data_IF_664442262547
#
_entry.id   IF_664442262547
#
_cell.length_a   1.000
_cell.length_b   1.000
_cell.length_c   1.000
_cell.angle_alpha   90.00
_cell.angle_beta   90.00
_cell.angle_gamma   90.00
#
_symmetry.space_group_name_H-M   'P 1'
#
loop_
_entity.id
_entity.type
_entity.pdbx_description
1 polymer ?
#
# COMPACT_ATOMS: atom_id res chain seq x y z
N UNK A 1 29.87 17.91 -8.78
CA UNK A 1 29.21 16.54 -9.33
C UNK A 1 30.69 16.48 -10.54
N UNK A 2 31.13 15.13 -11.20
CA UNK A 2 32.33 15.14 -11.59
C UNK A 2 31.59 15.17 -12.98
N UNK A 3 32.97 14.72 -14.00
CA UNK A 3 32.89 14.40 -15.50
C UNK A 3 31.99 13.35 -15.58
N UNK A 4 32.57 12.13 -15.31
CA UNK A 4 31.85 11.01 -15.29
C UNK A 4 31.33 10.65 -14.08
N UNK A 5 30.13 11.00 -13.91
CA UNK A 5 29.41 10.90 -12.47
C UNK A 5 28.19 9.80 -13.16
N UNK A 6 28.32 9.06 -12.25
CA UNK A 6 26.99 8.07 -11.88
C UNK A 6 26.79 7.88 -10.27
N UNK A 7 25.16 7.91 -10.62
CA UNK A 7 24.20 7.14 -9.23
C UNK A 7 23.60 6.77 -9.48
N UNK A 8 23.73 5.60 -8.43
CA UNK A 8 22.30 4.47 -8.27
C UNK A 8 21.49 4.56 -7.22
N UNK A 9 20.03 4.26 -7.22
CA UNK A 9 18.79 4.14 -5.73
C UNK A 9 18.69 3.10 -6.04
N UNK A 10 18.71 2.31 -5.18
CA UNK A 10 17.60 0.98 -4.73
C UNK A 10 16.03 1.07 -4.26
N UNK A 11 15.45 0.72 -4.15
CA UNK A 11 14.18 0.30 -3.49
C UNK A 11 14.00 -1.37 -3.07
N UNK A 12 14.20 -1.38 -2.10
CA UNK A 12 14.09 -3.14 -1.40
C UNK A 12 13.06 -3.72 -1.41
N UNK A 13 12.13 -4.60 -1.98
CA UNK A 13 10.49 -4.60 -1.00
C UNK A 13 10.72 -6.15 -1.00
N UNK A 14 10.86 -7.07 0.22
CA UNK A 14 10.64 -8.57 0.36
C UNK A 14 8.92 -9.06 0.15
N UNK A 15 8.63 -9.90 -0.05
CA UNK A 15 6.87 -10.46 0.06
C UNK A 15 6.76 -10.43 1.14
N UNK A 16 7.86 -11.41 2.28
CA UNK A 16 7.62 -10.85 4.12
C UNK A 16 7.09 -9.82 4.29
N UNK A 17 7.77 -8.86 3.83
CA UNK A 17 7.90 -7.39 4.40
C UNK A 17 6.57 -6.56 4.26
N UNK A 18 6.31 -6.55 3.00
CA UNK A 18 5.05 -6.07 2.53
C UNK A 18 3.99 -6.90 2.95
N UNK A 19 3.76 -8.38 2.88
CA UNK A 19 2.61 -8.76 3.34
C UNK A 19 2.57 -8.49 5.07
N UNK A 20 3.30 -8.60 5.81
CA UNK A 20 2.97 -8.10 7.43
C UNK A 20 2.55 -6.97 7.48
N UNK A 21 3.17 -5.69 7.09
CA UNK A 21 2.47 -4.39 6.57
C UNK A 21 1.12 -4.63 6.56
N UNK A 22 0.64 -5.10 5.15
CA UNK A 22 -0.36 -5.00 5.09
C UNK A 22 -1.27 -5.80 5.09
N UNK A 23 -1.30 -6.98 5.82
CA UNK A 23 -1.98 -7.31 6.98
C UNK A 23 -2.04 -6.43 8.63
N UNK A 24 -1.40 -6.18 8.76
CA UNK A 24 -1.58 -5.15 9.83
C UNK A 24 -2.41 -3.74 9.31
N UNK A 25 -2.44 -3.97 8.34
CA UNK A 25 -3.31 -2.44 8.26
C UNK A 25 -4.61 -2.89 8.27
N UNK A 26 -4.94 -4.53 7.61
CA UNK A 26 -6.19 -5.11 7.91
C UNK A 26 -7.18 -5.22 9.12
N UNK A 27 -5.63 -6.09 9.34
CA UNK A 27 -6.28 -6.08 11.28
C UNK A 27 -6.78 -4.81 11.97
N UNK A 28 -5.90 -3.75 11.77
CA UNK A 28 -6.07 -2.40 12.47
C UNK A 28 -6.93 -1.84 12.08
N UNK A 29 -7.66 -2.03 10.77
CA UNK A 29 -9.09 -1.74 10.74
C UNK A 29 -10.30 -2.40 11.33
N UNK A 30 -10.23 -4.16 11.25
CA UNK A 30 -10.90 -4.94 11.64
C UNK A 30 -11.42 -4.85 13.52
N UNK A 31 -10.21 -4.34 14.17
CA UNK A 31 -9.89 -4.05 15.71
C UNK A 31 -10.30 -2.70 15.78
N UNK A 32 -10.17 -1.40 15.50
CA UNK A 32 -10.50 -0.20 15.60
C UNK A 32 -11.12 0.28 14.70
N UNK A 33 -12.38 1.69 16.00
CA UNK A 33 -13.18 2.29 15.22
C UNK A 33 -12.39 3.30 14.58
N UNK A 34 -13.18 4.12 14.37
CA UNK A 34 -13.17 5.87 13.73
C UNK A 34 -13.31 6.41 15.11
N UNK A 35 -13.24 7.68 14.73
CA UNK A 35 -13.06 8.79 16.11
C UNK A 35 -14.37 9.20 16.25
N UNK A 36 -15.44 9.15 15.58
CA UNK A 36 -16.63 9.02 15.79
C UNK A 36 -17.68 7.97 16.13
N UNK A 37 -16.68 7.23 16.64
CA UNK A 37 -16.94 5.35 17.40
C UNK A 37 -17.58 4.50 15.80
N UNK A 38 -17.65 5.18 14.97
CA UNK A 38 -18.06 4.17 13.56
C UNK A 38 -16.76 2.91 13.58
N UNK A 39 -17.29 1.44 12.87
CA UNK A 39 -16.14 0.73 12.59
C UNK A 39 -15.70 1.01 11.19
N UNK A 40 -14.58 0.76 11.10
CA UNK A 40 -13.72 0.56 9.84
C UNK A 40 -14.21 0.14 9.05
N UNK A 41 -14.30 0.06 7.64
CA UNK A 41 -14.97 -0.83 6.98
C UNK A 41 -13.70 -1.04 5.50
N UNK A 42 -12.73 0.02 5.33
CA UNK A 42 -11.94 0.37 4.24
C UNK A 42 -10.47 -0.28 4.37
N UNK A 43 -9.93 -0.30 3.61
CA UNK A 43 -8.13 -0.48 3.70
C UNK A 43 -7.82 0.26 1.87
N UNK A 44 -7.42 0.85 1.81
CA UNK A 44 -6.52 1.79 0.29
C UNK A 44 -5.41 1.23 0.74
N UNK A 45 -4.87 1.09 -0.32
CA UNK A 45 -3.42 0.60 -0.84
C UNK A 45 -3.03 1.60 -1.75
N UNK A 46 -2.41 2.28 -1.42
CA UNK A 46 -1.37 2.99 -2.34
C UNK A 46 0.23 3.25 -2.90
N UNK A 47 0.41 3.44 -4.36
CA UNK A 47 1.92 2.96 -4.63
C UNK A 47 1.93 3.89 -5.95
N UNK A 48 3.03 3.66 -6.92
CA UNK A 48 3.27 4.10 -7.92
C UNK A 48 3.40 3.17 -8.72
N UNK A 49 2.86 2.24 -9.20
CA UNK A 49 3.21 1.04 -10.07
C UNK A 49 2.83 1.50 -11.70
N UNK A 50 2.32 2.34 -12.29
CA UNK A 50 2.81 3.21 -13.21
C UNK A 50 4.01 3.84 -14.15
N UNK A 51 4.93 3.94 -12.24
CA UNK A 51 6.83 4.23 -12.71
C UNK A 51 7.62 3.49 -11.94
N UNK A 52 6.63 2.37 -10.67
CA UNK A 52 7.81 1.80 -10.72
C UNK A 52 7.07 0.46 -10.17
N UNK A 53 7.02 -0.51 -11.70
CA UNK A 53 6.51 -1.49 -12.02
C UNK A 53 6.94 -2.42 -11.28
N UNK A 54 7.95 -3.13 -10.52
CA UNK A 54 8.42 -4.14 -10.05
C UNK A 54 7.63 -4.16 -8.57
N UNK A 55 8.50 -2.86 -7.73
CA UNK A 55 8.02 -2.69 -6.67
C UNK A 55 6.60 -2.77 -6.56
N UNK A 56 5.88 -2.43 -7.11
CA UNK A 56 4.12 -2.00 -7.69
C UNK A 56 3.11 -3.44 -7.32
N UNK A 57 4.23 -3.99 -8.82
CA UNK A 57 4.03 -5.09 -8.53
C UNK A 57 3.31 -6.70 -7.24
N UNK A 58 5.07 -6.41 -7.09
CA UNK A 58 4.76 -7.44 -5.44
C UNK A 58 3.79 -6.37 -4.55
N UNK A 59 3.50 -5.16 -4.43
CA UNK A 59 2.43 -4.67 -3.50
C UNK A 59 1.10 -5.12 -3.66
N UNK A 60 0.79 -4.64 -4.81
CA UNK A 60 -0.54 -5.13 -5.37
C UNK A 60 -0.78 -6.60 -5.78
N UNK A 61 0.43 -7.54 -6.18
CA UNK A 61 -0.10 -8.93 -5.84
C UNK A 61 -0.29 -9.20 -4.33
N UNK A 62 0.28 -8.67 -3.56
CA UNK A 62 0.54 -9.08 -2.11
C UNK A 62 -1.12 -8.70 -1.45
N UNK A 63 -1.14 -7.26 -1.54
CA UNK A 63 -2.29 -6.85 -1.32
C UNK A 63 -3.46 -7.44 -1.93
N UNK A 64 -4.18 -7.53 -3.09
CA UNK A 64 -5.00 -8.60 -3.64
C UNK A 64 -5.17 -10.01 -2.91
N UNK A 65 -3.94 -10.59 -1.97
CA UNK A 65 -4.39 -12.14 -1.93
C UNK A 65 -4.34 -11.74 -0.77
N UNK A 66 -3.95 -11.15 0.56
CA UNK A 66 -4.16 -10.66 1.90
C UNK A 66 -5.73 -10.28 2.04
N UNK A 67 -6.08 -9.28 1.00
CA UNK A 67 -7.66 -8.81 1.25
C UNK A 67 -8.56 -9.76 0.90
N UNK A 68 -8.52 -10.76 -0.11
CA UNK A 68 -9.56 -11.84 0.07
C UNK A 68 -9.72 -12.85 1.61
N UNK A 69 -8.78 -12.65 2.50
CA UNK A 69 -8.86 -12.98 3.93
C UNK A 69 -9.89 -12.17 4.68
N UNK A 70 -10.03 -11.32 3.93
CA UNK A 70 -10.88 -10.14 4.76
C UNK A 70 -11.67 -10.08 3.94
N UNK A 71 -12.86 -10.38 3.72
CA UNK A 71 -14.36 -9.96 2.82
C UNK A 71 -15.09 -9.21 3.00
N UNK A 72 -15.01 -8.74 4.60
CA UNK A 72 -15.95 -7.54 5.51
C UNK A 72 -15.52 -6.41 5.16
N UNK A 73 -14.11 -5.88 4.68
CA UNK A 73 -13.56 -4.93 4.72
C UNK A 73 -13.22 -4.92 3.02
N UNK A 74 -13.68 -3.41 2.56
CA UNK A 74 -13.68 -2.73 1.37
C UNK A 74 -11.61 -2.87 0.96
N UNK A 75 -11.31 -3.26 0.18
CA UNK A 75 -9.92 -3.41 -0.69
C UNK A 75 -10.11 -2.31 -1.66
N UNK A 76 -9.17 -0.96 -1.29
CA UNK A 76 -9.35 -0.16 -2.71
C UNK A 76 -8.06 -0.22 -2.79
N UNK A 77 -6.80 0.65 -4.06
CA UNK A 77 -6.32 0.74 -4.43
C UNK A 77 -6.40 2.52 -5.04
N UNK A 78 -5.12 3.09 -5.26
CA UNK A 78 -5.41 4.96 -5.85
C UNK A 78 -3.25 4.67 -6.23
N UNK A 79 -3.22 5.79 -7.15
CA UNK A 79 -1.54 6.08 -7.54
C UNK A 79 -1.71 7.34 -6.19
N UNK A 80 -0.51 7.36 -5.78
CA UNK A 80 -0.01 8.35 -4.59
C UNK A 80 -0.53 9.51 -5.03
N UNK A 81 -0.04 10.40 -6.35
CA UNK A 81 -0.58 11.61 -6.78
C UNK A 81 -2.11 12.00 -6.34
N UNK A 82 -2.45 10.89 -7.26
CA UNK A 82 -4.41 10.91 -6.97
C UNK A 82 -4.76 10.87 -5.62
N UNK A 83 -3.73 10.34 -4.80
CA UNK A 83 -4.30 10.30 -3.05
C UNK A 83 -3.97 11.32 -2.62
N UNK A 84 -2.91 11.99 -2.86
CA UNK A 84 -2.74 13.21 -2.51
C UNK A 84 -3.91 14.31 -2.89
N UNK A 85 -4.22 14.55 -4.25
CA UNK A 85 -5.44 15.33 -4.32
C UNK A 85 -6.86 15.23 -3.70
N UNK A 86 -6.91 14.17 -3.21
CA UNK A 86 -8.19 13.85 -2.49
C UNK A 86 -8.04 13.64 -1.34
N UNK A 87 -7.23 14.44 -0.09
CA UNK A 87 -6.24 14.59 0.99
C UNK A 87 -6.78 15.88 1.44
N UNK A 88 -6.63 17.21 0.56
CA UNK A 88 -7.23 18.10 0.58
C UNK A 88 -8.53 19.05 0.22
#
# INVERSE_FOLDING_TARGET
GTPDEVATQEDINTRKGVERVIRYAFDYCERHAKQDGSQRRRVLMCDKSNAMTHAGSLWQRTFKEVAREYPQITSEHMYVDALCLHMV
#
